data_IF_658372265031
#
_entry.id   IF_658372265031
#
_cell.length_a   1.000
_cell.length_b   1.000
_cell.length_c   1.000
_cell.angle_alpha   90.00
_cell.angle_beta   90.00
_cell.angle_gamma   90.00
#
_symmetry.space_group_name_H-M   'P 1'
#
loop_
_entity.id
_entity.type
_entity.pdbx_description
1 polymer ?
#
# COMPACT_ATOMS: atom_id res chain seq x y z
N UNK A 1 -30.43 -24.32 -0.22
CA UNK A 1 -29.94 -23.70 -1.04
C UNK A 1 -29.80 -22.13 -0.37
N UNK A 2 -29.23 -21.50 0.91
CA UNK A 2 -29.01 -20.46 0.66
C UNK A 2 -27.65 -20.21 1.98
N UNK A 3 -27.17 -21.36 2.69
CA UNK A 3 -25.73 -20.98 2.85
C UNK A 3 -24.76 -20.24 2.22
N UNK A 4 -24.41 -20.84 1.17
CA UNK A 4 -22.99 -20.39 0.44
C UNK A 4 -23.14 -18.78 0.56
N UNK A 5 -24.34 -18.55 0.19
CA UNK A 5 -23.73 -16.82 -0.63
C UNK A 5 -23.89 -15.45 0.52
N UNK A 6 -24.26 -16.60 2.15
CA UNK A 6 -24.20 -15.50 3.29
C UNK A 6 -22.38 -15.98 3.49
N UNK A 7 -21.63 -16.76 2.99
CA UNK A 7 -20.06 -17.08 3.52
C UNK A 7 -19.83 -16.24 2.77
N UNK A 8 -20.16 -16.02 1.08
CA UNK A 8 -19.73 -15.02 0.42
C UNK A 8 -19.59 -13.34 0.95
N UNK A 9 -20.72 -13.42 1.18
CA UNK A 9 -21.08 -11.74 1.58
C UNK A 9 -20.03 -11.35 2.79
N UNK A 10 -19.81 -12.61 3.35
CA UNK A 10 -19.04 -12.12 5.41
C UNK A 10 -17.57 -12.05 4.58
N UNK A 11 -17.31 -12.59 3.78
CA UNK A 11 -15.94 -12.48 3.00
C UNK A 11 -15.66 -11.32 2.40
N UNK A 12 -15.95 -10.73 1.75
CA UNK A 12 -15.88 -9.11 1.50
C UNK A 12 -15.67 -8.49 2.22
N UNK A 13 -16.22 -8.46 3.60
CA UNK A 13 -16.16 -7.66 4.38
C UNK A 13 -15.09 -7.47 5.19
N UNK A 14 -14.05 -8.23 5.28
CA UNK A 14 -12.75 -8.49 5.67
C UNK A 14 -12.09 -7.02 4.49
N UNK A 15 -12.38 -6.41 3.87
CA UNK A 15 -11.63 -4.92 4.02
C UNK A 15 -10.58 -4.80 4.53
N UNK A 16 -9.42 -5.34 4.56
CA UNK A 16 -7.82 -5.05 5.26
C UNK A 16 -7.60 -3.48 4.75
N UNK A 17 -7.91 -2.46 5.18
CA UNK A 17 -7.90 -1.45 5.27
C UNK A 17 -6.09 -1.25 5.44
N UNK A 18 -5.73 -1.43 4.40
CA UNK A 18 -4.09 -1.09 4.42
C UNK A 18 -4.21 0.12 4.73
N UNK A 19 -3.52 0.25 5.81
CA UNK A 19 -2.81 1.50 7.17
C UNK A 19 -1.87 1.89 6.20
N UNK A 20 -1.81 3.16 5.59
CA UNK A 20 -1.48 3.87 4.47
C UNK A 20 -0.53 5.35 5.40
N UNK A 21 0.14 5.72 5.51
CA UNK A 21 0.70 7.10 5.87
C UNK A 21 2.60 7.86 5.92
N UNK A 22 2.66 8.38 6.47
CA UNK A 22 4.31 9.29 5.85
C UNK A 22 4.26 9.21 4.46
N UNK A 23 3.42 9.86 4.33
CA UNK A 23 3.38 10.05 2.50
C UNK A 23 4.16 11.34 1.77
N UNK A 24 5.10 11.31 1.15
CA UNK A 24 6.08 11.87 0.07
C UNK A 24 5.25 12.02 -1.10
N UNK A 25 5.75 13.26 -1.86
CA UNK A 25 5.49 13.63 -3.22
C UNK A 25 6.68 13.53 -4.15
N UNK A 26 6.07 13.24 -5.43
CA UNK A 26 7.38 13.38 -6.57
C UNK A 26 6.83 14.26 -7.52
N UNK A 27 7.51 15.29 -8.59
CA UNK A 27 6.79 15.50 -9.41
C UNK A 27 6.60 14.44 -10.67
N UNK A 28 5.29 14.81 -11.35
CA UNK A 28 5.16 13.59 -12.86
C UNK A 28 6.19 14.50 -13.21
N UNK A 29 6.43 13.45 -14.94
CA UNK A 29 7.44 13.74 -15.95
C UNK A 29 6.99 13.72 -16.97
N UNK A 30 7.04 14.21 -18.43
CA UNK A 30 6.24 14.46 -19.21
C UNK A 30 7.70 13.35 -20.35
N UNK A 31 6.52 12.74 -21.00
CA UNK A 31 7.00 11.66 -22.22
C UNK A 31 7.95 12.44 -23.61
N UNK A 32 9.27 12.64 -24.15
CA UNK A 32 9.50 13.68 -24.98
C UNK A 32 8.73 13.41 -26.25
N UNK A 33 8.18 11.89 -26.72
CA UNK A 33 7.98 11.42 -27.82
C UNK A 33 6.73 11.86 -28.06
N UNK A 34 5.92 11.10 -26.80
CA UNK A 34 4.31 11.04 -27.06
C UNK A 34 3.46 12.57 -26.25
N UNK A 35 4.34 12.98 -25.50
CA UNK A 35 3.84 14.42 -24.79
C UNK A 35 3.53 13.72 -23.55
N UNK A 36 2.96 12.54 -23.21
CA UNK A 36 2.06 12.08 -21.70
C UNK A 36 2.79 12.42 -21.04
N UNK A 37 2.33 12.43 -19.78
CA UNK A 37 2.50 12.17 -18.23
C UNK A 37 2.82 11.04 -17.99
N UNK A 38 3.80 11.15 -16.90
CA UNK A 38 3.87 9.40 -16.55
C UNK A 38 5.03 10.29 -15.19
N UNK A 39 4.82 9.05 -14.05
CA UNK A 39 6.04 9.07 -12.95
C UNK A 39 7.01 7.95 -12.89
N UNK A 40 7.69 8.17 -11.83
CA UNK A 40 8.85 7.08 -11.96
C UNK A 40 8.56 6.89 -10.61
N UNK A 41 8.04 5.32 -10.52
CA UNK A 41 8.09 4.98 -8.80
C UNK A 41 9.83 4.61 -8.58
N UNK A 42 9.61 3.91 -7.01
CA UNK A 42 10.68 3.20 -6.70
C UNK A 42 10.93 2.01 -7.75
N UNK A 43 12.47 1.21 -7.91
CA UNK A 43 13.00 0.25 -8.85
C UNK A 43 12.58 0.23 -10.14
N UNK A 44 12.65 1.83 -10.78
CA UNK A 44 12.27 2.23 -12.00
C UNK A 44 11.20 1.59 -12.88
N UNK A 45 9.89 1.40 -12.12
CA UNK A 45 8.64 1.36 -12.35
C UNK A 45 8.16 2.30 -12.63
N UNK A 46 7.49 2.97 -14.45
CA UNK A 46 6.86 3.75 -14.71
C UNK A 46 5.55 3.83 -14.78
N UNK A 47 4.82 4.68 -13.98
CA UNK A 47 3.51 4.78 -14.33
C UNK A 47 2.79 5.54 -14.95
N UNK A 48 1.74 5.54 -15.83
CA UNK A 48 1.44 6.22 -16.40
C UNK A 48 -0.12 7.00 -15.21
N UNK A 49 -0.57 8.35 -15.92
CA UNK A 49 -2.02 8.64 -14.76
C UNK A 49 -3.02 8.10 -14.76
N UNK A 50 -3.36 8.13 -13.69
CA UNK A 50 -3.74 7.03 -12.85
C UNK A 50 -3.88 5.59 -12.65
N UNK A 51 -2.50 5.50 -12.62
CA UNK A 51 -1.90 4.05 -12.02
C UNK A 51 -1.44 3.89 -10.76
N UNK A 52 -1.29 3.18 -10.27
CA UNK A 52 -0.90 2.73 -8.89
C UNK A 52 0.13 1.73 -8.86
N UNK A 53 0.76 1.44 -7.50
CA UNK A 53 2.21 0.56 -7.80
C UNK A 53 2.05 0.27 -6.16
N UNK A 54 2.84 -0.71 -5.70
CA UNK A 54 3.05 -1.10 -4.34
C UNK A 54 4.57 -1.37 -4.69
N UNK A 55 5.64 -0.41 -4.23
CA UNK A 55 7.25 -0.43 -3.97
C UNK A 55 7.56 -1.69 -3.01
N UNK A 56 8.61 -2.34 -4.06
CA UNK A 56 9.23 -3.33 -2.91
C UNK A 56 9.93 -2.90 -1.64
N UNK A 57 9.88 -1.39 -1.14
CA UNK A 57 10.03 -1.19 0.37
C UNK A 57 8.67 -0.52 0.79
N UNK A 58 8.01 -1.52 0.23
CA UNK A 58 6.24 -0.91 1.09
C UNK A 58 5.72 0.05 0.98
N UNK A 59 5.72 1.27 -0.24
CA UNK A 59 5.26 2.07 -0.50
C UNK A 59 3.99 2.05 -2.14
N UNK A 60 2.86 2.42 -1.08
CA UNK A 60 1.86 2.54 -2.05
C UNK A 60 1.84 3.95 -2.90
N UNK A 61 2.34 3.73 -4.21
CA UNK A 61 2.49 4.96 -5.47
C UNK A 61 1.17 4.84 -6.18
N UNK A 62 1.01 6.37 -6.50
CA UNK A 62 0.00 6.41 -7.32
C UNK A 62 0.53 7.98 -8.27
N UNK A 63 -0.05 7.75 -9.40
CA UNK A 63 0.50 9.11 -10.25
C UNK A 63 -0.97 9.65 -10.94
N UNK A 64 -0.64 10.93 -11.05
CA UNK A 64 -1.82 11.53 -11.46
C UNK A 64 -0.81 12.97 -12.33
N UNK A 65 -1.46 13.85 -12.94
CA UNK A 65 -0.91 14.62 -14.08
C UNK A 65 0.15 15.83 -13.53
N UNK A 66 -0.11 15.67 -12.55
CA UNK A 66 0.62 16.68 -11.62
C UNK A 66 1.73 16.53 -10.88
N UNK A 67 1.57 15.17 -10.11
CA UNK A 67 2.83 14.49 -9.08
C UNK A 67 2.49 13.08 -8.91
N UNK A 68 2.93 12.47 -8.41
CA UNK A 68 3.37 11.13 -7.60
C UNK A 68 2.83 11.20 -6.04
N UNK A 69 2.39 10.50 -5.64
CA UNK A 69 2.21 10.41 -4.35
C UNK A 69 2.69 9.14 -3.74
N UNK A 70 3.42 9.14 -2.87
CA UNK A 70 3.88 7.69 -2.75
C UNK A 70 3.44 7.89 -0.70
N UNK A 71 3.09 6.57 -0.11
CA UNK A 71 2.29 6.17 1.29
C UNK A 71 3.42 5.08 1.45
N UNK A 72 3.55 5.18 3.04
CA UNK A 72 4.39 3.82 3.38
C UNK A 72 3.09 3.12 3.89
N UNK A 73 2.80 1.87 3.36
CA UNK A 73 2.11 0.59 3.62
C UNK A 73 2.38 -0.12 4.95
N UNK A 74 1.64 -0.24 6.40
CA UNK A 74 2.24 -1.41 7.26
C UNK A 74 2.78 -0.99 8.25
N UNK A 75 3.91 -1.34 8.50
CA UNK A 75 5.04 -0.59 9.76
C UNK A 75 5.53 0.67 8.66
N UNK A 76 5.62 0.81 7.55
CA UNK A 76 6.02 1.63 6.71
C UNK A 76 4.88 2.98 7.42
N UNK A 77 3.60 2.92 7.19
CA UNK A 77 3.03 3.79 7.57
C UNK A 77 2.77 4.76 8.44
N UNK A 78 3.92 4.32 9.70
CA UNK A 78 4.21 5.27 10.67
C UNK A 78 4.55 4.76 11.92
N UNK A 79 4.96 5.58 13.16
CA UNK A 79 5.52 4.80 14.28
C UNK A 79 3.91 3.80 14.68
N UNK A 80 4.67 2.75 14.89
CA UNK A 80 3.97 1.86 15.45
C UNK A 80 4.08 1.68 16.80
N UNK A 81 2.44 1.64 17.95
CA UNK A 81 2.71 0.91 19.31
C UNK A 81 2.68 -0.34 19.58
N UNK A 82 3.33 -1.42 19.81
CA UNK A 82 3.11 -2.82 19.94
C UNK A 82 2.40 -3.19 21.08
N UNK A 83 1.10 -3.29 21.86
CA UNK A 83 1.00 -3.24 23.05
C UNK A 83 1.50 -4.52 23.95
N UNK A 84 1.57 -4.29 25.42
CA UNK A 84 2.46 -4.53 25.95
C UNK A 84 1.88 -6.44 26.04
N UNK A 85 3.12 -7.49 26.07
CA UNK A 85 2.71 -8.98 25.79
C UNK A 85 2.18 -9.52 24.14
N UNK A 86 2.72 -8.27 23.38
CA UNK A 86 2.66 -9.06 22.13
C UNK A 86 4.11 -8.52 21.54
N UNK A 87 3.87 -8.96 20.62
CA UNK A 87 4.88 -8.78 19.13
C UNK A 87 4.95 -8.73 17.65
N UNK A 88 5.23 -8.21 16.82
CA UNK A 88 4.57 -7.69 15.53
C UNK A 88 5.15 -9.09 14.86
N UNK A 89 4.24 -10.03 14.11
CA UNK A 89 4.47 -10.83 12.75
C UNK A 89 4.46 -10.11 11.34
N UNK A 90 4.88 -9.83 10.80
CA UNK A 90 5.27 -9.47 9.39
C UNK A 90 4.42 -10.46 8.59
N UNK A 91 3.42 -10.00 7.32
CA UNK A 91 2.34 -10.64 6.56
C UNK A 91 3.22 -9.88 5.44
N UNK A 92 3.90 -10.78 4.27
CA UNK A 92 3.77 -10.32 3.43
C UNK A 92 2.80 -9.41 1.94
N UNK A 93 2.89 -8.99 1.25
CA UNK A 93 4.11 -8.42 1.45
C UNK A 93 4.38 -7.14 2.21
N UNK A 94 3.57 -6.46 2.63
CA UNK A 94 3.51 -5.11 3.37
C UNK A 94 2.73 -4.97 4.67
N UNK A 95 2.36 -5.89 5.06
CA UNK A 95 1.30 -5.87 6.18
C UNK A 95 1.69 -6.63 7.42
N UNK A 96 1.31 -6.42 8.53
CA UNK A 96 1.43 -7.10 9.91
C UNK A 96 0.87 -7.11 10.81
N UNK A 97 1.07 -8.10 12.14
CA UNK A 97 -0.23 -8.80 12.62
C UNK A 97 0.31 -8.25 14.63
N UNK A 98 -0.10 -8.12 15.11
CA UNK A 98 0.25 -8.24 16.62
C UNK A 98 -0.39 -9.94 16.95
N UNK A 99 0.45 -10.18 17.49
CA UNK A 99 1.00 -12.06 18.09
C UNK A 99 1.13 -11.49 19.74
N UNK A 100 0.62 -12.72 20.26
CA UNK A 100 0.69 -12.40 22.13
C UNK A 100 2.14 -13.37 22.06
N UNK A 101 2.72 -12.80 22.88
CA UNK A 101 4.42 -12.94 23.29
C UNK A 101 4.18 -14.42 24.20
N UNK A 102 4.78 -15.55 23.32
CA UNK A 102 4.62 -16.10 24.75
C UNK A 102 6.18 -16.43 25.14
N UNK A 103 6.50 -15.72 25.77
CA UNK A 103 7.82 -16.02 26.61
C UNK A 103 7.68 -16.79 27.51
#
# INVERSE_FOLDING_TARGET
MTNLSVAILLLLLVQTATVQGSCYGAYSNIDEETGSTYCMAEDSVRLEVGEWYLTSSCFNCSCSETAMSCCGVGIHAGAMATPPGYKVELIPPCGYRFVKDTK
#
